data_IF_581699386101
#
_entry.id   IF_581699386101
#
_cell.length_a   1.000
_cell.length_b   1.000
_cell.length_c   1.000
_cell.angle_alpha   90.00
_cell.angle_beta   90.00
_cell.angle_gamma   90.00
#
_symmetry.space_group_name_H-M   'P 1'
#
loop_
_entity.id
_entity.type
_entity.pdbx_description
1 polymer ?
#
# COMPACT_ATOMS: atom_id res chain seq x y z
N UNK A 1 19.56 -8.96 -4.25
CA UNK A 1 18.12 -8.64 -5.04
C UNK A 1 18.25 -7.22 -5.03
N UNK A 2 18.03 -6.90 -6.26
CA UNK A 2 17.52 -5.00 -6.80
C UNK A 2 16.07 -4.50 -5.91
N UNK A 3 16.51 -3.52 -5.30
CA UNK A 3 15.31 -2.53 -4.83
C UNK A 3 13.92 -2.99 -6.02
N UNK A 4 14.09 -2.81 -7.09
CA UNK A 4 13.64 -3.02 -8.48
C UNK A 4 12.77 -4.22 -8.40
N UNK A 5 13.67 -5.65 -8.21
CA UNK A 5 13.30 -7.00 -8.41
C UNK A 5 12.04 -6.99 -6.88
N UNK A 6 12.15 -6.35 -5.42
CA UNK A 6 11.45 -6.41 -4.31
C UNK A 6 9.92 -5.53 -5.08
N UNK A 7 10.06 -3.92 -5.69
CA UNK A 7 9.14 -3.63 -5.67
C UNK A 7 8.25 -4.06 -6.96
N UNK A 8 8.85 -4.88 -7.62
CA UNK A 8 8.13 -5.66 -8.74
C UNK A 8 7.42 -6.84 -8.03
N UNK A 9 7.89 -7.52 -7.40
CA UNK A 9 7.23 -8.70 -6.46
C UNK A 9 6.24 -7.99 -5.98
N UNK A 10 6.44 -7.09 -4.74
CA UNK A 10 5.43 -6.47 -4.55
C UNK A 10 4.16 -6.25 -4.96
N UNK A 11 3.84 -5.26 -5.76
CA UNK A 11 2.93 -5.16 -6.61
C UNK A 11 2.51 -5.89 -7.64
N UNK A 12 2.82 -7.36 -8.11
CA UNK A 12 2.81 -8.08 -8.45
C UNK A 12 2.19 -8.90 -7.83
N UNK A 13 2.66 -9.53 -6.22
CA UNK A 13 2.00 -9.96 -5.58
C UNK A 13 0.53 -9.50 -5.46
N UNK A 14 0.39 -7.97 -5.02
CA UNK A 14 -0.45 -7.55 -4.93
C UNK A 14 -1.92 -7.76 -6.09
N UNK A 15 -0.97 -7.90 -7.49
CA UNK A 15 -2.14 -8.12 -8.32
C UNK A 15 -2.55 -9.48 -8.38
N UNK A 16 -1.73 -10.23 -7.61
CA UNK A 16 -2.39 -11.80 -7.79
C UNK A 16 -3.05 -12.06 -6.71
N UNK A 17 -3.50 -11.00 -5.61
CA UNK A 17 -4.33 -10.94 -4.36
C UNK A 17 -5.62 -9.96 -4.56
N UNK A 18 -5.68 -9.14 -5.54
CA UNK A 18 -6.43 -8.04 -5.53
C UNK A 18 -8.23 -8.34 -5.90
N UNK A 19 -8.94 -8.07 -4.99
CA UNK A 19 -9.71 -8.48 -4.57
C UNK A 19 -11.09 -8.72 -6.12
N UNK A 20 -10.74 -7.23 -7.05
CA UNK A 20 -11.29 -7.39 -8.33
C UNK A 20 -10.90 -7.94 -9.49
N UNK A 21 -9.91 -8.88 -9.00
CA UNK A 21 -9.41 -10.54 -9.44
C UNK A 21 -8.19 -9.67 -11.02
N UNK A 22 -8.05 -10.40 -12.09
CA UNK A 22 -6.70 -10.18 -13.03
C UNK A 22 -7.85 -8.99 -13.75
N UNK A 23 -8.79 -9.35 -14.28
CA UNK A 23 -9.95 -8.41 -15.45
C UNK A 23 -9.81 -7.15 -14.76
N UNK A 24 -10.63 -6.94 -13.37
CA UNK A 24 -10.44 -5.54 -12.74
C UNK A 24 -9.24 -4.92 -12.79
N UNK A 25 -7.99 -5.58 -12.28
CA UNK A 25 -6.43 -4.64 -12.41
C UNK A 25 -6.69 -5.11 -13.63
N UNK A 26 -6.87 -5.38 -14.77
CA UNK A 26 -6.57 -4.95 -16.44
C UNK A 26 -6.93 -3.66 -16.79
N UNK A 27 -8.20 -3.41 -16.36
CA UNK A 27 -9.67 -2.42 -16.67
C UNK A 27 -8.49 -1.10 -16.22
N UNK A 28 -7.97 -1.44 -15.27
CA UNK A 28 -7.49 0.41 -14.20
C UNK A 28 -5.94 0.35 -15.15
N UNK A 29 -5.07 -0.36 -15.39
CA UNK A 29 -4.51 -0.57 -16.24
C UNK A 29 -4.14 0.13 -17.74
N UNK A 30 -5.36 -0.46 -18.33
CA UNK A 30 -6.13 0.07 -19.76
C UNK A 30 -6.35 1.29 -20.03
N UNK A 31 -6.70 1.89 -18.56
CA UNK A 31 -7.61 2.94 -18.63
C UNK A 31 -6.36 4.41 -18.39
N UNK A 32 -5.22 3.98 -17.26
CA UNK A 32 -4.39 4.62 -17.20
C UNK A 32 -3.33 4.86 -18.65
N UNK A 33 -3.33 3.62 -18.78
CA UNK A 33 -2.58 4.09 -20.42
C UNK A 33 -2.83 4.71 -21.50
N UNK A 34 -4.70 4.52 -21.59
CA UNK A 34 -5.40 5.28 -22.38
C UNK A 34 -5.04 7.21 -22.38
N UNK A 35 -5.65 7.29 -20.87
CA UNK A 35 -5.08 8.51 -20.69
C UNK A 35 -3.75 9.22 -20.52
N UNK A 36 -2.98 8.58 -20.77
CA UNK A 36 -1.33 8.52 -21.02
C UNK A 36 -1.00 9.01 -22.42
N UNK A 37 -1.85 8.14 -23.21
CA UNK A 37 -1.59 7.64 -24.72
C UNK A 37 -2.25 9.29 -25.50
N UNK A 38 -3.54 9.88 -24.68
CA UNK A 38 -4.28 10.43 -25.41
C UNK A 38 -3.52 11.92 -24.47
N UNK A 39 -2.79 12.56 -24.10
CA UNK A 39 -2.33 13.48 -23.38
C UNK A 39 -1.29 14.06 -23.85
N UNK A 40 -1.87 15.33 -24.38
CA UNK A 40 -0.39 16.13 -24.93
C UNK A 40 0.61 15.76 -24.55
N UNK A 41 1.82 16.22 -25.41
CA UNK A 41 3.03 15.09 -25.24
C UNK A 41 3.51 16.15 -23.91
N UNK A 42 3.65 18.04 -24.00
CA UNK A 42 3.95 18.79 -23.22
C UNK A 42 3.02 18.53 -21.53
N UNK A 43 2.23 17.74 -21.75
CA UNK A 43 1.46 17.84 -20.38
C UNK A 43 1.89 15.99 -19.76
N UNK A 44 2.64 15.15 -20.49
CA UNK A 44 3.04 13.75 -20.37
C UNK A 44 3.79 13.76 -18.80
N UNK A 45 4.55 15.15 -18.46
CA UNK A 45 5.50 14.89 -17.45
C UNK A 45 4.74 15.17 -16.03
N UNK A 46 3.84 15.51 -16.08
CA UNK A 46 2.55 15.62 -15.16
C UNK A 46 1.83 14.30 -14.47
N UNK A 47 2.35 13.05 -15.37
CA UNK A 47 1.74 11.92 -15.15
C UNK A 47 2.74 11.19 -14.47
N UNK A 48 1.75 10.23 -13.69
CA UNK A 48 2.66 9.23 -12.90
C UNK A 48 3.05 7.63 -13.72
N UNK A 49 3.82 7.99 -14.36
CA UNK A 49 4.50 6.49 -15.52
C UNK A 49 4.31 5.39 -14.77
N UNK A 50 4.39 5.40 -13.19
CA UNK A 50 4.44 4.44 -12.34
C UNK A 50 3.15 3.46 -12.82
N UNK A 51 2.17 4.13 -12.79
CA UNK A 51 0.53 3.84 -12.83
C UNK A 51 0.32 2.89 -14.23
N UNK A 52 1.08 3.04 -15.58
CA UNK A 52 0.99 2.44 -16.30
C UNK A 52 1.48 0.88 -15.85
N UNK A 53 1.78 0.04 -15.00
CA UNK A 53 2.59 -0.85 -14.66
C UNK A 53 2.26 -1.49 -13.57
N UNK A 54 1.98 -0.53 -12.56
CA UNK A 54 1.95 -0.22 -11.04
C UNK A 54 0.26 -0.16 -10.77
N UNK A 55 -0.94 -0.29 -10.81
CA UNK A 55 -2.15 -0.01 -10.28
C UNK A 55 -2.34 0.71 -9.03
N UNK A 56 -1.06 0.39 -8.29
CA UNK A 56 -1.51 1.18 -6.68
C UNK A 56 -0.69 2.11 -6.61
N UNK A 57 -1.58 2.96 -6.17
CA UNK A 57 -0.89 4.84 -6.08
C UNK A 57 0.36 4.81 -4.94
N UNK A 58 -0.60 4.46 -3.86
CA UNK A 58 0.52 4.22 -2.51
C UNK A 58 1.64 3.04 -2.22
N UNK A 59 2.01 2.82 -3.24
CA UNK A 59 3.19 1.83 -3.41
C UNK A 59 4.32 1.89 -4.45
N UNK A 60 5.34 2.81 -3.79
CA UNK A 60 5.89 3.40 -4.25
C UNK A 60 7.33 3.07 -3.65
N UNK A 61 8.63 3.10 -5.01
CA UNK A 61 9.92 3.11 -4.03
C UNK A 61 10.25 4.92 -4.58
N UNK A 62 10.18 5.51 -2.82
CA UNK A 62 10.35 6.89 -2.81
C UNK A 62 11.79 7.92 -2.86
N UNK A 63 12.84 6.82 -2.48
CA UNK A 63 14.18 7.62 -3.07
C UNK A 63 15.09 6.13 -2.64
N UNK A 64 16.06 7.18 -3.72
CA UNK A 64 17.07 5.72 -3.85
C UNK A 64 17.56 5.41 -5.47
N UNK A 65 18.25 4.55 -5.63
CA UNK A 65 18.51 3.78 -6.73
C UNK A 65 18.02 3.07 -6.97
N UNK A 66 16.98 2.29 -7.88
CA UNK A 66 16.32 0.81 -7.76
C UNK A 66 17.53 -0.37 -8.23
N UNK A 67 18.61 0.06 -8.95
CA UNK A 67 19.56 -0.43 -9.39
C UNK A 67 20.48 -1.41 -7.87
N UNK A 68 20.11 -0.28 -6.70
CA UNK A 68 20.89 -1.09 -5.66
C UNK A 68 20.50 -2.70 -5.43
N UNK A 69 21.85 -3.24 -4.90
CA UNK A 69 21.39 -4.71 -4.03
C UNK A 69 21.34 -4.50 -2.60
N UNK A 70 20.39 -5.17 -2.63
CA UNK A 70 19.77 -5.37 -0.93
C UNK A 70 19.84 -6.48 -0.51
N UNK A 71 21.05 -5.85 1.04
CA UNK A 71 21.24 -7.38 1.80
C UNK A 71 20.10 -7.67 2.80
N UNK A 72 20.28 -6.54 3.81
CA UNK A 72 19.73 -6.00 4.66
C UNK A 72 18.35 -5.05 5.27
N UNK A 73 16.97 -5.29 5.44
CA UNK A 73 16.08 -4.44 5.07
C UNK A 73 15.81 -4.34 6.55
N UNK A 74 15.31 -2.48 6.97
CA UNK A 74 14.62 -2.41 7.81
C UNK A 74 13.16 -2.29 7.57
N UNK A 75 11.78 -3.19 8.14
CA UNK A 75 10.78 -2.80 8.00
C UNK A 75 10.28 -2.06 9.09
N UNK A 76 9.22 -1.31 8.25
CA UNK A 76 7.89 -0.72 9.82
C UNK A 76 7.04 -0.34 9.24
N UNK A 77 6.01 -0.20 10.39
CA UNK A 77 4.14 0.01 9.70
C UNK A 77 4.77 1.78 9.10
N UNK A 78 5.07 2.32 9.97
CA UNK A 78 5.20 3.38 9.97
C UNK A 78 6.99 3.58 9.67
N UNK A 79 7.58 4.18 9.03
CA UNK A 79 9.11 4.50 9.39
C UNK A 79 8.73 6.53 8.75
N UNK A 80 8.83 7.02 9.82
CA UNK A 80 9.42 8.14 9.92
C UNK A 80 10.99 8.94 10.26
N UNK A 81 10.98 9.78 10.50
CA UNK A 81 12.32 10.84 10.78
C UNK A 81 12.90 9.64 11.91
N UNK A 82 12.54 9.51 13.00
CA UNK A 82 12.80 8.52 13.95
C UNK A 82 13.20 7.21 13.45
N UNK A 83 12.81 6.61 12.83
CA UNK A 83 13.01 5.12 12.19
C UNK A 83 14.24 5.53 11.06
N UNK A 84 14.47 6.54 10.42
CA UNK A 84 15.62 6.85 9.51
C UNK A 84 16.92 6.64 10.59
N UNK A 85 16.45 7.67 11.93
CA UNK A 85 17.50 7.67 12.47
C UNK A 85 17.89 6.40 13.25
N UNK A 86 17.26 5.79 13.99
CA UNK A 86 17.34 4.66 13.96
C UNK A 86 18.23 3.66 13.40
N UNK A 87 17.77 3.77 12.22
CA UNK A 87 18.54 2.31 11.00
C UNK A 87 20.35 3.40 10.90
N UNK A 88 20.07 4.45 10.58
CA UNK A 88 21.51 5.06 10.98
C UNK A 88 22.31 4.81 12.47
N UNK A 89 21.96 4.96 13.55
CA UNK A 89 22.38 4.91 14.47
C UNK A 89 22.58 3.03 14.90
N UNK A 90 22.11 1.37 13.88
CA UNK A 90 22.18 0.97 13.57
C UNK A 90 23.55 0.95 12.73
N UNK A 91 23.32 1.31 11.79
CA UNK A 91 24.68 1.49 10.33
C UNK A 91 26.06 1.82 11.35
N UNK A 92 26.06 2.53 12.52
CA UNK A 92 27.05 3.21 13.55
C UNK A 92 27.45 2.64 14.44
N UNK A 93 26.71 1.34 14.75
CA UNK A 93 26.45 0.08 15.41
C UNK A 93 27.26 -0.84 14.68
N UNK A 94 27.79 -0.92 13.32
CA UNK A 94 28.12 -2.02 12.51
C UNK A 94 27.04 -2.81 12.54
N UNK A 95 25.78 -2.64 12.07
CA UNK A 95 24.70 -3.44 11.87
C UNK A 95 24.25 -2.26 10.70
N UNK A 96 24.76 -3.46 9.34
CA UNK A 96 24.34 -2.84 8.33
C UNK A 96 22.65 -2.98 7.57
N UNK A 97 22.07 -1.66 7.21
CA UNK A 97 21.01 -1.52 6.63
C UNK A 97 20.77 -0.98 5.32
N UNK A 98 20.14 -1.94 4.33
CA UNK A 98 20.35 -1.02 2.62
C UNK A 98 19.43 -0.56 2.55
N UNK A 99 18.02 -0.92 3.16
CA UNK A 99 16.90 -0.48 2.56
C UNK A 99 15.98 -0.27 3.77
N UNK A 100 15.35 1.26 3.92
CA UNK A 100 13.77 0.96 5.08
C UNK A 100 12.65 1.37 4.02
N UNK A 101 12.43 0.02 4.42
CA UNK A 101 10.67 -0.40 3.78
C UNK A 101 9.88 -0.17 4.61
N UNK A 102 8.98 0.66 4.43
CA UNK A 102 7.46 1.23 5.37
C UNK A 102 6.29 0.58 4.42
N UNK A 103 5.24 0.23 5.32
CA UNK A 103 3.89 -0.02 4.89
C UNK A 103 3.22 1.16 4.87
N UNK A 104 3.00 2.08 5.29
CA UNK A 104 2.21 3.13 5.26
C UNK A 104 2.98 4.01 4.04
N UNK A 105 2.37 4.90 3.40
CA UNK A 105 2.86 5.55 2.18
C UNK A 105 3.44 6.71 2.46
N UNK A 106 4.26 7.49 2.21
CA UNK A 106 5.07 8.75 2.47
C UNK A 106 5.01 9.43 1.17
N UNK A 107 5.51 10.52 0.96
CA UNK A 107 6.06 11.35 -0.08
C UNK A 107 4.86 11.55 -1.01
N UNK A 108 5.00 11.26 -2.46
CA UNK A 108 3.96 10.80 -3.70
C UNK A 108 2.86 10.15 -3.33
N UNK A 109 3.19 8.89 -2.88
CA UNK A 109 2.42 7.98 -2.42
C UNK A 109 1.40 8.32 -1.68
N UNK A 110 1.70 9.04 -0.66
CA UNK A 110 0.85 9.25 0.59
C UNK A 110 -0.44 10.31 -0.57
N UNK A 111 0.77 11.49 -0.95
CA UNK A 111 0.00 12.28 -1.72
C UNK A 111 -1.48 12.40 -2.72
N UNK A 112 -1.04 10.98 -2.74
CA UNK A 112 -1.81 10.42 -4.30
C UNK A 112 -2.91 8.91 -3.37
N UNK A 113 -3.22 8.88 -2.18
CA UNK A 113 -3.63 8.08 -1.24
C UNK A 113 -5.06 7.47 -1.82
N UNK A 114 -5.54 8.60 -2.30
CA UNK A 114 -6.86 8.91 -3.04
C UNK A 114 -7.31 7.84 -3.90
N UNK A 115 -6.38 7.68 -5.02
CA UNK A 115 -6.21 7.33 -6.20
C UNK A 115 -7.19 5.55 -5.80
N UNK A 116 -6.30 4.81 -5.09
CA UNK A 116 -6.35 3.30 -4.85
C UNK A 116 -7.59 3.64 -3.66
N UNK A 117 -8.47 4.27 -3.12
CA UNK A 117 -10.07 4.46 -2.42
C UNK A 117 -10.89 3.65 -3.50
N UNK A 118 -10.81 3.94 -4.74
CA UNK A 118 -12.06 3.82 -5.73
C UNK A 118 -12.09 2.24 -5.15
N UNK A 119 -11.00 1.49 -5.08
CA UNK A 119 -10.60 0.24 -5.06
C UNK A 119 -12.03 -0.68 -4.05
N UNK A 120 -12.70 0.12 -2.88
CA UNK A 120 -13.12 -0.29 -2.23
C UNK A 120 -14.94 -0.47 -2.70
N UNK A 121 -15.15 0.01 -3.64
CA UNK A 121 -16.25 0.39 -4.03
C UNK A 121 -16.68 -0.52 -5.40
N UNK A 122 -15.42 -1.49 -6.12
CA UNK A 122 -15.48 -2.97 -6.66
C UNK A 122 -15.84 -3.40 -5.43
N UNK A 123 -15.11 -4.04 -4.04
CA UNK A 123 -15.28 -4.32 -3.31
C UNK A 123 -16.69 -4.67 -2.69
N UNK A 124 -17.31 -3.73 -2.42
CA UNK A 124 -18.37 -3.79 -2.05
C UNK A 124 -19.47 -4.20 -2.70
N UNK A 125 -19.10 -3.84 -4.12
CA UNK A 125 -19.86 -4.22 -5.16
C UNK A 125 -20.29 -5.44 -5.14
N UNK A 126 -19.15 -6.98 -5.24
CA UNK A 126 -19.14 -8.25 -4.83
C UNK A 126 -20.37 -8.50 -3.81
N UNK A 127 -20.76 -7.51 -2.56
CA UNK A 127 -21.44 -7.61 -1.57
C UNK A 127 -22.92 -6.91 -2.14
N UNK A 128 -22.94 -6.88 -3.46
CA UNK A 128 -24.82 -6.62 -3.28
C UNK A 128 -24.70 -4.80 -3.52
N UNK A 129 -23.74 -3.92 -2.83
CA UNK A 129 -23.87 -2.58 -3.10
C UNK A 129 -23.84 -2.05 -4.76
N UNK A 130 -24.83 -1.19 -5.21
CA UNK A 130 -24.36 -0.77 -6.74
C UNK A 130 -22.85 0.30 -6.67
N UNK A 131 -22.06 -0.22 -7.88
CA UNK A 131 -20.69 0.82 -7.95
C UNK A 131 -21.27 2.38 -7.71
N UNK A 132 -22.82 2.78 -8.23
CA UNK A 132 -22.77 4.20 -7.79
C UNK A 132 -23.29 5.08 -6.78
N UNK A 133 -23.60 3.83 -5.49
CA UNK A 133 -23.72 4.15 -4.15
C UNK A 133 -22.43 4.31 -3.77
N UNK A 134 -21.47 2.92 -4.38
CA UNK A 134 -20.11 2.96 -4.06
C UNK A 134 -19.08 4.52 -3.80
N UNK A 135 -19.52 4.73 -5.17
CA UNK A 135 -18.27 6.10 -5.62
C UNK A 135 -19.16 7.13 -4.95
N UNK A 136 -20.53 7.33 -4.89
CA UNK A 136 -20.77 8.36 -4.55
C UNK A 136 -20.68 8.65 -3.05
N UNK A 137 -20.12 7.53 -2.40
CA UNK A 137 -20.06 7.61 -0.66
C UNK A 137 -17.90 7.80 -1.00
N UNK A 138 -17.33 7.11 -1.85
CA UNK A 138 -15.95 7.21 -1.61
C UNK A 138 -15.85 8.66 -2.30
N UNK A 139 -16.58 9.26 -2.95
CA UNK A 139 -16.11 10.84 -3.05
C UNK A 139 -16.11 11.86 -2.69
N UNK A 140 -16.40 11.70 -1.09
CA UNK A 140 -16.97 12.69 -0.32
C UNK A 140 -15.76 11.96 0.67
N UNK A 141 -15.35 10.44 1.12
CA UNK A 141 -14.34 10.38 1.77
C UNK A 141 -13.07 10.86 1.01
N UNK A 142 -12.90 10.71 -0.12
CA UNK A 142 -11.84 10.88 -0.73
C UNK A 142 -11.17 12.42 -0.89
N UNK A 143 -13.02 13.17 -1.02
CA UNK A 143 -12.25 14.79 -0.55
C UNK A 143 -12.14 15.27 0.96
N UNK A 144 -11.92 14.30 1.66
CA UNK A 144 -11.78 14.60 3.26
C UNK A 144 -9.99 14.38 3.37
N UNK A 145 -9.95 13.00 3.32
CA UNK A 145 -8.64 12.65 2.92
C UNK A 145 -7.79 13.28 2.33
N UNK A 146 -7.78 14.15 1.26
CA UNK A 146 -7.53 14.53 0.33
C UNK A 146 -6.76 16.11 1.31
N UNK A 147 -8.34 16.65 1.82
CA UNK A 147 -8.10 17.74 2.43
C UNK A 147 -7.34 17.64 3.77
N UNK A 148 -6.83 16.71 4.09
CA UNK A 148 -6.09 16.46 5.59
C UNK A 148 -5.06 15.97 5.23
N UNK A 149 -4.65 15.36 4.02
CA UNK A 149 -2.86 14.85 3.62
C UNK A 149 -2.32 15.85 3.01
N UNK A 150 -2.92 16.58 1.73
CA UNK A 150 -2.50 17.56 0.98
C UNK A 150 -1.52 18.88 2.13
N UNK A 151 -2.33 19.53 3.76
CA UNK A 151 -1.36 20.51 3.78
C UNK A 151 0.04 19.53 4.50
N UNK A 152 -0.10 18.28 4.91
CA UNK A 152 1.25 17.90 5.42
C UNK A 152 2.30 17.86 4.90
N UNK A 153 3.19 17.76 5.18
CA UNK A 153 4.57 17.47 4.83
C UNK A 153 5.06 16.55 4.26
N UNK A 154 4.74 15.68 3.32
CA UNK A 154 4.98 14.38 3.23
C UNK A 154 6.32 14.01 2.37
N UNK A 155 7.16 15.32 2.31
CA UNK A 155 8.35 14.81 1.92
C UNK A 155 9.58 14.79 3.09
N UNK A 156 8.96 15.19 4.02
CA UNK A 156 9.89 15.07 5.69
C UNK A 156 10.47 13.89 5.91
N UNK A 157 10.24 12.33 5.60
CA UNK A 157 10.71 11.23 6.18
C UNK A 157 11.87 10.88 4.72
N UNK A 158 11.31 11.30 3.79
CA UNK A 158 12.36 11.29 1.89
C UNK A 158 13.25 12.00 2.35
N UNK A 159 12.99 13.39 2.82
CA UNK A 159 14.15 14.32 3.38
C UNK A 159 15.24 13.85 4.02
N UNK A 160 14.62 13.29 5.18
CA UNK A 160 15.68 12.67 5.76
C UNK A 160 16.54 11.38 5.44
N UNK A 161 15.95 10.47 4.76
CA UNK A 161 16.47 9.16 4.04
C UNK A 161 17.40 9.73 3.28
N UNK A 162 17.02 10.88 1.91
CA UNK A 162 17.92 11.57 1.05
C UNK A 162 19.29 11.38 1.69
N UNK A 163 19.34 12.80 2.86
CA UNK A 163 20.46 12.93 3.57
C UNK A 163 21.26 12.32 4.19
N UNK A 164 20.88 11.03 4.58
CA UNK A 164 21.51 10.12 5.39
C UNK A 164 21.66 8.79 4.28
N UNK A 165 21.58 8.95 3.05
CA UNK A 165 21.78 8.01 2.19
C UNK A 165 21.06 6.27 2.54
N UNK A 166 19.85 6.64 2.93
CA UNK A 166 19.01 5.81 3.01
C UNK A 166 18.27 5.52 1.66
N UNK A 167 17.94 4.10 0.80
CA UNK A 167 16.82 4.16 -0.26
C UNK A 167 15.61 3.94 0.77
N UNK A 168 14.58 4.41 -0.07
CA UNK A 168 13.00 4.15 0.84
C UNK A 168 12.27 3.76 0.09
N UNK A 169 11.36 2.77 0.78
CA UNK A 169 10.35 2.39 -0.58
C UNK A 169 8.94 2.19 0.55
N UNK A 170 7.78 1.93 -0.20
CA UNK A 170 6.47 1.89 0.86
C UNK A 170 5.38 1.14 0.05
N UNK A 171 5.00 -0.30 0.55
CA UNK A 171 4.32 -1.20 0.10
C UNK A 171 3.02 -1.43 1.16
N UNK A 172 1.81 -0.77 0.54
CA UNK A 172 0.61 -0.58 1.40
C UNK A 172 -0.61 -1.57 0.75
N UNK A 173 -1.63 -1.05 -0.62
CA UNK A 173 -2.61 -1.69 -0.48
C UNK A 173 -1.95 -3.06 -1.19
N UNK A 174 -0.75 -3.44 -1.97
CA UNK A 174 -0.51 -4.85 -2.32
C UNK A 174 -0.31 -5.62 -0.95
N UNK A 175 0.04 -4.87 -0.34
CA UNK A 175 0.01 -5.70 1.37
C UNK A 175 -1.03 -6.14 1.91
N UNK A 176 -2.27 -5.21 1.74
CA UNK A 176 -3.41 -4.99 2.19
C UNK A 176 -4.42 -6.23 1.56
N UNK A 177 -4.07 -6.40 0.23
CA UNK A 177 -4.48 -7.51 -0.56
C UNK A 177 -4.61 -8.79 -0.11
N UNK A 178 -3.32 -8.91 -0.07
CA UNK A 178 -2.59 -10.75 0.78
C UNK A 178 -3.47 -10.80 2.16
N UNK A 179 -3.54 -9.63 2.99
CA UNK A 179 -4.06 -9.85 4.26
C UNK A 179 -6.05 -10.11 4.20
N UNK A 180 -6.63 -9.15 3.29
CA UNK A 180 -7.91 -9.45 2.71
C UNK A 180 -7.98 -10.79 1.85
N UNK A 181 -7.26 -11.19 1.03
CA UNK A 181 -7.45 -12.68 0.67
C UNK A 181 -7.51 -13.67 1.20
N UNK A 182 -6.50 -13.83 2.63
CA UNK A 182 -6.22 -14.49 3.74
C UNK A 182 -7.68 -14.67 4.36
N UNK A 183 -7.88 -13.39 4.94
CA UNK A 183 -9.21 -13.05 6.18
C UNK A 183 -10.34 -13.47 5.19
N UNK A 184 -10.60 -12.89 4.03
CA UNK A 184 -11.87 -13.68 3.74
C UNK A 184 -12.00 -14.84 2.98
N UNK A 185 -10.89 -15.19 2.87
CA UNK A 185 -10.88 -17.09 2.77
C UNK A 185 -11.21 -17.86 3.88
N UNK A 186 -11.09 -17.17 5.41
CA UNK A 186 -11.44 -18.21 5.96
C UNK A 186 -12.39 -17.77 6.64
N UNK A 187 -13.04 -16.03 6.45
CA UNK A 187 -14.78 -15.40 6.51
C UNK A 187 -15.55 -16.86 5.38
N UNK A 188 -14.68 -16.86 4.54
CA UNK A 188 -15.79 -17.94 4.00
C UNK A 188 -16.05 -19.08 3.86
N UNK A 189 -14.81 -19.61 4.60
CA UNK A 189 -15.58 -21.25 5.22
C UNK A 189 -15.98 -21.03 6.43
N UNK A 190 -15.55 -20.47 6.92
CA UNK A 190 -16.81 -19.90 8.33
C UNK A 190 -18.21 -20.07 7.85
N UNK A 191 -18.81 -20.07 6.81
CA UNK A 191 -20.24 -19.80 6.10
C UNK A 191 -20.96 -18.51 6.74
N UNK A 192 -21.99 -18.32 5.87
CA UNK A 192 -23.06 -17.48 5.85
C UNK A 192 -24.11 -17.55 7.22
N UNK A 193 -23.64 -18.84 8.11
CA UNK A 193 -25.09 -18.89 9.26
C UNK A 193 -23.77 -18.36 10.53
N UNK A 194 -22.60 -18.08 10.33
CA UNK A 194 -21.76 -17.99 11.10
C UNK A 194 -22.13 -16.60 11.98
N UNK A 195 -21.97 -16.57 13.47
CA UNK A 195 -22.04 -15.93 14.79
C UNK A 195 -20.99 -14.93 14.87
N UNK A 196 -21.42 -13.66 15.33
CA UNK A 196 -19.96 -12.56 15.49
C UNK A 196 -19.01 -13.39 16.29
N UNK A 197 -19.56 -13.73 17.53
CA UNK A 197 -18.31 -14.95 18.36
C UNK A 197 -17.74 -15.75 17.60
N UNK A 198 -18.29 -16.48 16.49
CA UNK A 198 -17.69 -17.61 16.11
C UNK A 198 -16.45 -16.49 15.00
N UNK A 199 -16.92 -15.81 14.48
CA UNK A 199 -16.08 -14.54 13.63
C UNK A 199 -14.36 -14.17 14.80
N UNK A 200 -15.01 -13.73 15.78
CA UNK A 200 -13.86 -13.07 16.53
C UNK A 200 -13.03 -14.29 17.21
N UNK A 201 -13.65 -15.55 17.80
CA UNK A 201 -12.75 -16.45 17.92
C UNK A 201 -11.80 -17.17 16.64
N UNK A 202 -12.46 -16.80 15.33
CA UNK A 202 -11.61 -17.85 14.43
C UNK A 202 -10.22 -16.75 14.20
N UNK A 203 -10.53 -15.07 14.44
CA UNK A 203 -9.90 -13.88 14.41
C UNK A 203 -8.12 -14.73 15.37
N UNK A 204 -9.15 -14.70 16.61
CA UNK A 204 -8.43 -15.05 17.55
C UNK A 204 -7.27 -16.05 17.29
N UNK A 205 -7.92 -17.16 16.27
CA UNK A 205 -6.90 -18.49 16.32
C UNK A 205 -5.60 -17.78 15.12
N UNK A 206 -5.79 -16.84 14.75
CA UNK A 206 -4.74 -16.04 13.60
C UNK A 206 -3.73 -16.06 14.70
N UNK A 207 -2.32 -15.97 14.52
CA UNK A 207 -1.14 -15.88 15.47
C UNK A 207 -0.74 -14.22 15.93
N UNK A 208 -1.00 -13.67 14.62
CA UNK A 208 -1.58 -12.00 14.60
C UNK A 208 -2.37 -11.25 15.58
N UNK A 209 -3.78 -11.93 15.16
CA UNK A 209 -4.56 -11.11 16.07
C UNK A 209 -4.95 -11.61 17.70
N UNK A 210 -4.11 -12.96 17.83
CA UNK A 210 -3.79 -13.43 19.44
C UNK A 210 -3.10 -12.40 19.94
N UNK A 211 -1.58 -12.16 19.35
CA UNK A 211 -0.92 -11.59 19.78
C UNK A 211 -1.85 -9.82 20.19
N UNK A 212 -2.07 -9.76 19.35
CA UNK A 212 -2.87 -8.59 19.60
C UNK A 212 -3.73 -8.36 20.70
N UNK A 213 -4.85 -9.51 20.79
CA UNK A 213 -5.89 -9.48 21.87
C UNK A 213 -4.63 -9.49 22.84
N UNK A 214 -3.23 -10.38 23.21
CA UNK A 214 -2.15 -10.08 24.74
C UNK A 214 -1.88 -8.85 25.07
N UNK A 215 -1.96 -7.67 24.06
CA UNK A 215 -1.79 -6.64 23.73
C UNK A 215 -2.30 -5.73 23.81
N UNK A 216 -3.74 -6.22 24.32
CA UNK A 216 -5.45 -5.27 24.74
C UNK A 216 -5.70 -4.35 23.04
N UNK A 217 -5.11 -4.74 22.26
CA UNK A 217 -5.66 -3.96 20.71
C UNK A 217 -6.25 -5.38 19.79
N UNK A 218 -6.30 -6.43 20.32
CA UNK A 218 -7.25 -7.41 19.37
C UNK A 218 -8.54 -7.38 19.17
N UNK A 219 -9.23 -8.05 18.59
CA UNK A 219 -10.64 -8.18 18.48
C UNK A 219 -11.72 -8.74 19.16
#
# INVERSE_FOLDING_TARGET
MKIRDMYEAAYRSGISADPRGRDGVARILQRAKKVFDEMPESKRWEFDQESLVNPYADTRILVGDPEKEISRILVGIDLEVGEVLLADALRGRGTTVDLLFAHHPGGRALARLEEVMGLQADVWHKFGVSLAYGDAVLSDRKSEIMRALHPLNSERTIDAARLLDFPLMCCHTPADNNVNRFVQSRCDDLGEDATVDELLEMLKDIPEYREATLQGTGP
#
